data_IF_309857742358
#
_entry.id   IF_309857742358
#
_cell.length_a   1.000
_cell.length_b   1.000
_cell.length_c   1.000
_cell.angle_alpha   90.00
_cell.angle_beta   90.00
_cell.angle_gamma   90.00
#
_symmetry.space_group_name_H-M   'P 1'
#
loop_
_entity.id
_entity.type
_entity.pdbx_description
1 polymer ?
#
# COMPACT_ATOMS: atom_id res chain seq x y z
N UNK A 1 17.84 -6.47 -7.56
CA UNK A 1 16.61 -6.13 -8.32
C UNK A 1 15.41 -6.32 -7.60
N UNK A 2 14.99 -5.17 -6.91
CA UNK A 2 13.72 -4.88 -5.64
C UNK A 2 12.61 -5.55 -5.68
N UNK A 3 11.89 -6.00 -6.64
CA UNK A 3 10.86 -6.87 -7.08
C UNK A 3 11.30 -8.29 -6.66
N UNK A 4 12.40 -8.80 -6.70
CA UNK A 4 12.71 -10.23 -6.20
C UNK A 4 12.76 -10.27 -4.69
N UNK A 5 13.26 -9.16 -4.66
CA UNK A 5 13.03 -8.94 -2.40
C UNK A 5 11.98 -8.78 -2.17
N UNK A 6 11.18 -7.89 -2.38
CA UNK A 6 9.98 -8.30 -2.05
C UNK A 6 9.26 -9.28 -2.43
N UNK A 7 8.76 -9.52 -3.49
CA UNK A 7 8.57 -10.72 -4.08
C UNK A 7 8.50 -12.09 -2.88
N UNK A 8 9.93 -12.57 -2.23
CA UNK A 8 10.50 -13.12 -1.68
C UNK A 8 9.58 -12.84 -0.49
N UNK A 9 9.87 -11.36 0.14
CA UNK A 9 8.89 -11.04 1.42
C UNK A 9 8.14 -11.41 1.50
N UNK A 10 6.94 -10.91 0.82
CA UNK A 10 5.69 -11.75 0.43
C UNK A 10 5.17 -12.81 0.64
N UNK A 11 6.27 -13.61 -0.57
CA UNK A 11 5.64 -14.93 -0.24
C UNK A 11 5.87 -15.77 0.74
N UNK A 12 7.04 -15.38 1.54
CA UNK A 12 7.42 -16.14 3.00
C UNK A 12 6.00 -15.48 4.27
N UNK A 13 5.93 -14.53 4.17
CA UNK A 13 4.64 -13.85 5.11
C UNK A 13 3.52 -15.04 4.92
N UNK A 14 2.97 -15.90 4.17
CA UNK A 14 2.59 -16.75 4.10
C UNK A 14 0.91 -16.02 3.99
N UNK A 15 0.54 -14.47 4.16
CA UNK A 15 -0.60 -13.50 3.84
C UNK A 15 -1.34 -13.84 2.90
N UNK A 16 -0.43 -14.15 1.68
CA UNK A 16 -0.84 -14.06 0.29
C UNK A 16 -0.90 -15.65 -0.47
N UNK A 17 -2.01 -15.46 -0.93
CA UNK A 17 -2.36 -16.96 -2.13
C UNK A 17 -1.17 -16.74 -3.34
N UNK A 18 -1.06 -15.67 -3.79
CA UNK A 18 -0.31 -15.69 -4.93
C UNK A 18 0.82 -14.22 -5.22
N UNK A 19 1.98 -14.22 -5.47
CA UNK A 19 2.52 -12.87 -5.58
C UNK A 19 3.20 -13.29 -6.91
N UNK A 20 2.70 -12.07 -7.96
CA UNK A 20 2.81 -11.97 -9.22
C UNK A 20 3.62 -10.36 -10.09
N UNK A 21 4.28 -10.64 -10.94
CA UNK A 21 4.29 -9.09 -10.97
C UNK A 21 3.60 -8.65 -12.84
N UNK A 22 2.82 -7.60 -12.30
CA UNK A 22 1.74 -7.41 -13.49
C UNK A 22 2.09 -5.85 -13.83
N UNK A 23 2.93 -5.78 -15.08
CA UNK A 23 3.85 -4.26 -15.40
C UNK A 23 4.47 -3.98 -14.60
N UNK A 24 4.68 -2.88 -13.71
CA UNK A 24 5.25 -2.29 -13.41
C UNK A 24 5.42 -2.43 -11.61
N UNK A 25 4.53 -3.55 -11.52
CA UNK A 25 4.23 -3.55 -10.23
C UNK A 25 4.32 -5.03 -9.44
N UNK A 26 4.29 -4.89 -8.34
CA UNK A 26 4.24 -7.15 -7.58
C UNK A 26 2.80 -6.50 -6.91
N UNK A 27 2.15 -7.76 -7.83
CA UNK A 27 0.52 -8.15 -6.72
C UNK A 27 0.37 -8.92 -6.36
N UNK A 28 0.36 -9.09 -4.83
CA UNK A 28 0.12 -10.06 -4.07
C UNK A 28 -1.03 -10.38 -3.47
N UNK A 29 -1.72 -11.47 -3.97
CA UNK A 29 -3.13 -11.56 -4.11
C UNK A 29 -3.88 -11.96 -2.39
N UNK A 30 -4.86 -11.36 -1.66
CA UNK A 30 -5.35 -12.16 -0.49
C UNK A 30 -6.42 -13.01 -0.53
N UNK A 31 -7.65 -12.48 -1.14
CA UNK A 31 -8.55 -12.83 -2.14
C UNK A 31 -8.72 -12.84 -3.39
N UNK A 32 -10.07 -12.96 -4.38
CA UNK A 32 -9.91 -13.11 -5.45
C UNK A 32 -10.41 -11.58 -5.61
N UNK A 33 -11.23 -10.37 -4.68
CA UNK A 33 -11.16 -9.56 -5.31
C UNK A 33 -10.55 -8.38 -4.45
N UNK A 34 -9.46 -8.96 -2.47
CA UNK A 34 -8.39 -8.50 -2.18
C UNK A 34 -7.63 -8.16 -2.43
N UNK A 35 -6.41 -7.41 -2.88
CA UNK A 35 -5.03 -7.68 -3.37
C UNK A 35 -4.12 -6.69 -2.90
N UNK A 36 -3.00 -6.41 -3.08
CA UNK A 36 -2.10 -5.43 -2.57
C UNK A 36 -1.17 -5.41 -3.99
N UNK A 37 -0.99 -3.95 -4.51
CA UNK A 37 -0.35 -3.70 -5.65
C UNK A 37 0.74 -3.04 -4.60
N UNK A 38 2.13 -3.07 -5.12
CA UNK A 38 3.44 -2.75 -4.91
C UNK A 38 3.83 -1.94 -6.22
N UNK A 39 4.36 -0.43 -5.88
CA UNK A 39 4.59 -0.11 -7.42
C UNK A 39 6.22 0.42 -6.74
N UNK A 40 7.61 0.76 -7.46
CA UNK A 40 8.65 1.28 -7.24
C UNK A 40 9.11 1.61 -8.37
N UNK A 41 9.41 3.10 -8.45
CA UNK A 41 10.18 3.88 -9.88
C UNK A 41 11.80 3.53 -9.40
N UNK A 42 12.39 2.91 -10.07
CA UNK A 42 14.21 2.87 -9.88
C UNK A 42 14.48 4.35 -10.63
N UNK A 43 14.03 5.28 -11.10
CA UNK A 43 14.39 6.54 -11.45
C UNK A 43 14.12 7.83 -10.46
N UNK A 44 13.22 7.71 -9.97
CA UNK A 44 12.55 8.54 -8.90
C UNK A 44 13.50 7.81 -7.48
N UNK A 45 13.24 6.61 -7.66
CA UNK A 45 13.33 5.93 -5.95
C UNK A 45 12.10 6.14 -5.10
N UNK A 46 10.83 6.49 -5.82
CA UNK A 46 9.57 6.81 -5.35
C UNK A 46 9.47 4.98 -5.40
N UNK A 47 8.71 4.68 -4.44
CA UNK A 47 7.73 3.76 -3.85
C UNK A 47 6.47 4.51 -3.25
N UNK A 48 5.02 3.16 -3.53
CA UNK A 48 3.70 3.08 -3.27
C UNK A 48 3.32 1.89 -2.96
N UNK A 49 2.41 1.70 -2.36
CA UNK A 49 1.80 0.31 -2.20
C UNK A 49 -0.08 0.71 -1.78
N UNK A 50 -0.69 -0.03 -2.31
CA UNK A 50 -2.00 0.04 -2.20
C UNK A 50 -2.94 -1.25 -1.77
N UNK A 51 -3.79 -1.22 -0.47
CA UNK A 51 -4.38 -2.42 -0.81
C UNK A 51 -5.52 -2.26 -1.63
N UNK A 52 -6.11 -2.89 -2.30
CA UNK A 52 -7.38 -2.69 -3.36
C UNK A 52 -8.23 -4.22 -2.81
N UNK A 53 -9.43 -3.64 -2.84
CA UNK A 53 -11.11 -4.16 -2.79
C UNK A 53 -11.97 -3.98 -3.51
N UNK A 54 -12.08 -4.92 -4.84
CA UNK A 54 -13.10 -4.83 -5.93
C UNK A 54 -14.25 -4.47 -5.60
N UNK A 55 -14.83 -5.05 -4.31
CA UNK A 55 -16.25 -5.13 -3.85
C UNK A 55 -16.61 -3.33 -3.30
N UNK A 56 -15.65 -2.52 -3.05
CA UNK A 56 -15.41 -1.04 -2.53
C UNK A 56 -16.96 -0.76 -3.68
N UNK A 57 -18.00 0.03 -3.25
CA UNK A 57 -19.02 0.52 -3.61
C UNK A 57 -18.99 2.11 -5.00
N UNK A 58 -17.94 2.43 -3.98
CA UNK A 58 -17.64 3.79 -5.01
C UNK A 58 -16.96 3.61 -6.88
N UNK A 59 -17.62 4.50 -7.59
CA UNK A 59 -17.24 4.63 -8.88
C UNK A 59 -15.65 4.54 -8.98
N UNK A 60 -14.64 3.65 -9.85
CA UNK A 60 -13.29 3.91 -10.38
C UNK A 60 -12.59 3.76 -9.09
N UNK A 61 -11.57 4.62 -8.58
CA UNK A 61 -10.45 3.82 -7.46
C UNK A 61 -11.15 3.19 -6.10
N UNK A 62 -10.68 1.98 -6.26
CA UNK A 62 -10.78 0.76 -5.68
C UNK A 62 -9.65 0.34 -4.35
N UNK A 63 -9.56 1.77 -3.87
CA UNK A 63 -7.95 1.55 -2.80
C UNK A 63 -8.90 1.76 -1.59
N UNK A 64 -8.60 0.75 -0.63
CA UNK A 64 -9.25 0.67 0.83
C UNK A 64 -7.83 1.64 1.49
N UNK A 65 -6.96 1.19 1.34
CA UNK A 65 -5.84 2.04 2.04
C UNK A 65 -4.58 1.89 0.97
N UNK A 66 -3.35 2.45 1.47
CA UNK A 66 -2.11 2.16 1.21
C UNK A 66 -1.34 3.76 2.12
N UNK A 67 0.17 3.60 1.08
CA UNK A 67 1.25 4.73 1.35
C UNK A 67 2.04 5.42 -0.13
N UNK A 68 2.04 6.29 -0.07
CA UNK A 68 3.00 6.46 -0.90
C UNK A 68 3.99 7.99 -0.66
N UNK A 69 5.05 8.21 -1.68
CA UNK A 69 5.54 9.28 -0.94
C UNK A 69 5.98 10.42 -1.90
N UNK A 70 4.72 10.23 -3.08
CA UNK A 70 4.54 11.29 -4.27
C UNK A 70 3.72 12.87 -2.88
N UNK A 71 4.70 14.10 -3.60
CA UNK A 71 4.42 15.38 -2.93
C UNK A 71 2.88 15.71 -2.59
N UNK A 72 1.96 15.57 -3.87
CA UNK A 72 0.84 15.94 -3.87
C UNK A 72 0.48 17.45 -3.73
N UNK A 73 1.33 18.23 -4.39
CA UNK A 73 0.92 19.27 -3.88
C UNK A 73 0.04 20.45 -4.18
N UNK A 74 -0.70 19.95 -4.70
CA UNK A 74 -2.40 20.78 -4.62
C UNK A 74 -2.81 19.84 -3.10
N UNK A 75 -2.90 19.35 -2.26
CA UNK A 75 -3.40 18.62 -1.32
C UNK A 75 -2.75 19.31 0.44
N UNK A 76 -3.10 20.18 0.58
CA UNK A 76 -2.61 20.65 1.92
C UNK A 76 -2.23 20.13 3.09
N UNK A 77 -3.64 18.85 3.62
CA UNK A 77 -3.66 18.29 4.25
C UNK A 77 -2.21 17.27 4.35
N UNK A 78 -1.98 16.50 3.33
CA UNK A 78 -0.13 15.93 3.53
C UNK A 78 0.68 16.65 3.57
N UNK A 79 0.73 18.28 2.96
CA UNK A 79 1.97 19.25 3.24
C UNK A 79 2.14 19.55 4.81
N UNK A 80 0.88 19.20 5.54
CA UNK A 80 0.82 19.71 6.96
C UNK A 80 1.74 18.38 7.76
N UNK A 81 1.81 17.39 7.31
CA UNK A 81 2.29 15.81 8.11
C UNK A 81 3.90 16.43 7.99
N UNK A 82 4.24 15.68 9.31
CA UNK A 82 5.45 15.96 9.85
C UNK A 82 6.48 14.90 8.95
N UNK A 83 5.73 13.84 8.35
CA UNK A 83 6.16 13.05 7.43
C UNK A 83 6.83 13.13 6.55
N UNK A 84 6.01 14.58 5.59
CA UNK A 84 5.55 14.94 4.04
C UNK A 84 6.96 14.73 3.36
N UNK A 85 7.27 14.01 2.35
CA UNK A 85 6.35 13.90 1.51
C UNK A 85 5.30 12.09 1.62
N UNK A 86 5.84 11.46 2.57
CA UNK A 86 5.19 10.48 2.57
C UNK A 86 4.38 10.49 4.07
N UNK A 87 3.21 9.78 3.63
CA UNK A 87 2.16 9.58 3.86
C UNK A 87 0.92 8.04 3.88
N UNK A 88 0.52 8.02 5.01
CA UNK A 88 -0.54 7.14 4.45
C UNK A 88 -1.95 7.71 3.84
N UNK A 89 -2.71 6.60 3.44
CA UNK A 89 -3.60 7.47 3.18
C UNK A 89 -4.31 5.92 3.18
N UNK A 90 -5.88 6.59 3.56
CA UNK A 90 -6.94 5.56 4.06
C UNK A 90 -8.72 6.40 3.04
N UNK A 91 -9.66 5.95 2.88
CA UNK A 91 -11.21 5.72 3.05
C UNK A 91 -11.75 5.89 4.41
N UNK A 92 -12.15 6.91 4.63
CA UNK A 92 -13.21 7.41 5.84
C UNK A 92 -14.52 7.75 4.96
N UNK A 93 -15.62 7.23 4.97
CA UNK A 93 -16.89 8.00 4.76
C UNK A 93 -16.56 8.25 3.45
N UNK A 94 -16.38 7.48 2.54
CA UNK A 94 -16.02 7.69 1.31
C UNK A 94 -15.15 9.13 1.01
N UNK A 95 -14.74 10.19 1.98
CA UNK A 95 -13.44 10.95 1.87
C UNK A 95 -12.08 10.34 2.17
N UNK A 96 -11.05 11.00 1.97
CA UNK A 96 -9.28 10.27 2.00
C UNK A 96 -9.21 11.16 2.76
N UNK A 97 -8.27 10.06 3.90
CA UNK A 97 -7.78 10.74 5.18
C UNK A 97 -5.87 10.12 5.23
N UNK A 98 -5.07 11.33 5.37
CA UNK A 98 -4.14 11.45 5.38
C UNK A 98 -3.56 11.40 6.64
N UNK A 99 -2.25 10.30 6.85
CA UNK A 99 -1.44 10.26 8.07
C UNK A 99 -0.25 9.79 8.07
N UNK A 100 0.35 10.44 9.27
CA UNK A 100 1.70 10.63 9.54
C UNK A 100 2.74 8.84 9.19
N UNK A 101 3.42 9.03 8.38
CA UNK A 101 4.28 7.53 7.79
C UNK A 101 5.37 7.55 8.89
N UNK A 102 5.85 6.80 9.09
CA UNK A 102 7.23 5.93 9.82
C UNK A 102 8.01 5.57 8.67
N UNK A 103 7.69 5.24 7.11
CA UNK A 103 8.64 5.10 5.63
C UNK A 103 8.77 6.18 5.32
N UNK A 104 10.01 5.97 4.98
CA UNK A 104 10.88 7.06 4.18
C UNK A 104 11.13 6.27 3.00
N UNK A 105 10.65 5.31 2.08
CA UNK A 105 11.21 4.83 0.45
C UNK A 105 11.52 4.02 0.31
N UNK A 106 12.26 3.13 1.61
CA UNK A 106 12.89 1.59 1.57
C UNK A 106 12.41 0.68 1.05
N UNK A 107 11.26 0.54 -0.34
CA UNK A 107 10.65 -0.38 -0.76
C UNK A 107 11.22 -2.16 -0.06
N UNK A 108 12.50 -1.85 -0.30
CA UNK A 108 13.31 -3.31 0.58
C UNK A 108 13.27 -3.61 1.86
N UNK A 109 13.21 -2.57 2.68
CA UNK A 109 13.50 -2.38 4.46
C UNK A 109 12.03 -2.36 4.31
N UNK A 110 11.07 -1.68 3.67
CA UNK A 110 10.08 -1.36 4.61
C UNK A 110 8.65 -2.26 4.54
N UNK A 111 8.93 -3.72 3.51
CA UNK A 111 7.13 -4.50 3.28
C UNK A 111 6.79 -5.41 4.67
N UNK A 112 7.99 -5.32 5.40
CA UNK A 112 7.83 -6.24 6.58
C UNK A 112 6.80 -4.90 7.46
N UNK A 113 6.63 -3.71 7.23
CA UNK A 113 5.57 -2.53 7.85
C UNK A 113 4.25 -3.12 7.15
N UNK A 114 4.48 -3.19 5.67
CA UNK A 114 3.26 -3.13 4.94
C UNK A 114 2.83 -5.01 5.36
N UNK A 115 3.32 -5.30 5.37
CA UNK A 115 3.03 -7.10 5.96
C UNK A 115 1.98 -6.75 7.17
N UNK A 116 2.37 -6.06 7.83
CA UNK A 116 2.01 -5.94 9.31
C UNK A 116 0.86 -4.87 9.22
N UNK A 117 0.75 -3.98 8.67
CA UNK A 117 -0.43 -3.24 8.49
C UNK A 117 -1.75 -3.65 8.10
N UNK A 118 -1.32 -4.84 6.78
CA UNK A 118 -2.23 -5.73 6.28
C UNK A 118 -2.77 -6.60 7.32
N UNK A 119 -2.21 -7.34 8.18
CA UNK A 119 -2.40 -8.01 8.82
C UNK A 119 -3.18 -7.68 10.14
N UNK A 120 -2.90 -6.30 10.76
CA UNK A 120 -3.56 -5.77 11.75
C UNK A 120 -4.89 -5.36 11.05
N UNK A 121 -5.27 -4.93 9.25
CA UNK A 121 -6.48 -4.83 9.20
C UNK A 121 -7.45 -5.89 9.08
N UNK A 122 -6.58 -7.04 8.02
CA UNK A 122 -7.56 -8.25 7.94
C UNK A 122 -8.10 -8.71 9.41
N UNK A 123 -7.19 -9.22 10.59
CA UNK A 123 -8.00 -9.24 11.99
C UNK A 123 -9.15 -8.50 12.21
N UNK A 124 -8.99 -7.26 12.19
CA UNK A 124 -10.03 -5.92 12.72
C UNK A 124 -11.14 -6.45 11.85
N UNK A 125 -10.87 -6.89 10.44
CA UNK A 125 -12.22 -7.16 9.53
C UNK A 125 -12.76 -9.01 10.37
N UNK A 126 -12.08 -9.42 10.08
CA UNK A 126 -12.59 -10.82 10.89
C UNK A 126 -13.26 -10.95 12.26
N UNK A 127 -12.30 -9.98 13.39
CA UNK A 127 -13.68 -9.82 14.49
C UNK A 127 -14.74 -9.00 14.20
N UNK A 128 -15.49 -8.82 13.50
CA UNK A 128 -16.56 -8.07 12.92
C UNK A 128 -17.34 -8.83 12.21
#
# INVERSE_FOLDING_TARGET
MWYITVKTKLERSRLFRRVEIVGAKVRAQITADLFLDIYYDPTSHSYSYAVIDMNLPEPGDKRLFGWDDYPHEHVPEIRRLKSYPHHFQRRQDSEWVFEESPMRGDVEREIPLVIKHIRAYLRRRTSR
#
